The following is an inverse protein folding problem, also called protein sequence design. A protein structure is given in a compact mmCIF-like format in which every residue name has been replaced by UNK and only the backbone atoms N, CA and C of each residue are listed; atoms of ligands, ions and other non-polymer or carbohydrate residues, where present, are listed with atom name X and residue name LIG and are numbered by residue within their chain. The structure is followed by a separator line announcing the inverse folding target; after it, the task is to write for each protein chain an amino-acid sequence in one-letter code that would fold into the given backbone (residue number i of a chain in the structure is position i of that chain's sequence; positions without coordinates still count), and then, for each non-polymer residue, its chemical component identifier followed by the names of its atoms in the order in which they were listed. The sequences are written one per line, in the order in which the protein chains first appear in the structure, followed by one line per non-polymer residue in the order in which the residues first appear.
data_IF_320805950980
#
_entry.id   IF_320805950980
#
_cell.length_a   1.000
_cell.length_b   1.000
_cell.length_c   1.000
_cell.angle_alpha   90.00
_cell.angle_beta   90.00
_cell.angle_gamma   90.00
#
_symmetry.space_group_name_H-M   'P 1'
#
loop_
_entity.id
_entity.type
_entity.pdbx_description
1 polymer ?
#
# COMPACT_ATOMS: atom_id res chain seq x y z
N UNK A 1 -14.46 34.84 -7.35
CA UNK A 1 -13.62 34.29 -7.63
C UNK A 1 -13.69 32.77 -7.05
N UNK A 2 -14.61 31.96 -6.90
CA UNK A 2 -14.61 30.69 -6.15
C UNK A 2 -13.65 29.75 -6.61
N UNK A 3 -12.51 29.55 -6.19
CA UNK A 3 -11.85 28.13 -7.40
C UNK A 3 -12.62 27.24 -6.56
N UNK A 4 -13.79 26.87 -7.69
CA UNK A 4 -14.19 25.05 -7.48
C UNK A 4 -13.03 24.19 -7.22
N UNK A 5 -13.02 23.48 -6.02
CA UNK A 5 -12.09 22.42 -5.87
C UNK A 5 -12.17 21.45 -6.59
N UNK A 6 -11.30 20.92 -7.63
CA UNK A 6 -11.54 19.89 -8.38
C UNK A 6 -11.30 18.34 -7.24
N UNK A 7 -12.80 18.16 -6.78
CA UNK A 7 -12.66 16.85 -6.26
C UNK A 7 -12.44 15.62 -6.95
N UNK A 8 -10.87 15.12 -6.94
CA UNK A 8 -10.50 14.12 -7.86
C UNK A 8 -11.15 13.24 -7.77
N UNK A 9 -11.29 12.15 -9.02
CA UNK A 9 -12.22 11.34 -8.99
C UNK A 9 -11.54 9.98 -8.22
N UNK A 10 -12.04 9.30 -7.12
CA UNK A 10 -11.57 8.02 -7.11
C UNK A 10 -10.54 7.49 -7.34
N UNK A 11 -10.64 7.15 -8.53
CA UNK A 11 -9.38 6.60 -9.46
C UNK A 11 -8.26 7.60 -9.76
N UNK A 12 -8.40 8.89 -9.71
CA UNK A 12 -7.00 9.53 -9.80
C UNK A 12 -6.28 9.75 -7.98
N UNK A 13 -7.59 9.72 -7.00
CA UNK A 13 -7.27 9.48 -5.55
C UNK A 13 -6.70 8.07 -5.35
N UNK A 14 -6.80 6.87 -5.97
CA UNK A 14 -6.26 5.63 -6.12
C UNK A 14 -5.12 5.69 -6.92
N UNK A 15 -4.70 6.51 -7.72
CA UNK A 15 -3.84 6.63 -8.62
C UNK A 15 -2.54 6.72 -7.71
N UNK A 16 -2.93 8.19 -7.14
CA UNK A 16 -1.78 8.89 -6.44
C UNK A 16 -1.45 8.05 -5.33
N UNK A 17 -2.37 7.37 -4.29
CA UNK A 17 -2.11 6.64 -3.53
C UNK A 17 -1.35 5.77 -3.64
N UNK A 18 -1.29 5.00 -4.58
CA UNK A 18 -0.83 3.56 -4.81
C UNK A 18 1.23 3.72 -5.35
N UNK A 19 1.06 5.19 -6.10
CA UNK A 19 2.21 5.53 -6.24
C UNK A 19 2.98 6.53 -4.88
N UNK A 20 2.31 7.10 -4.23
CA UNK A 20 3.20 7.77 -3.27
C UNK A 20 3.30 6.08 -2.17
N UNK A 21 2.51 5.47 -1.90
CA UNK A 21 2.95 4.05 -1.08
C UNK A 21 2.93 2.72 -2.19
N UNK A 22 3.92 2.17 -2.28
CA UNK A 22 3.75 1.82 -3.93
C UNK A 22 4.04 -0.07 -2.66
N UNK A 23 4.27 0.04 -1.71
CA UNK A 23 4.48 -1.42 -1.19
C UNK A 23 3.00 -1.84 -0.27
N UNK A 24 2.65 -0.89 -0.36
CA UNK A 24 0.99 -0.68 0.20
C UNK A 24 -0.15 -1.18 -0.17
N UNK A 25 -0.99 -2.24 -0.11
CA UNK A 25 -2.35 -2.78 -0.81
C UNK A 25 -3.31 -1.62 -0.32
N UNK A 26 -3.92 -0.92 -1.57
CA UNK A 26 -4.92 0.08 -1.18
C UNK A 26 -5.59 -0.21 -2.20
N UNK A 27 -7.03 -0.19 -1.51
CA UNK A 27 -8.31 0.23 -2.00
C UNK A 27 -9.56 1.27 -1.77
N UNK A 28 -10.75 1.19 -2.16
CA UNK A 28 -11.72 2.08 -2.01
C UNK A 28 -13.10 1.22 -1.87
N UNK A 29 -13.44 1.15 -0.14
CA UNK A 29 -14.56 0.66 -0.24
C UNK A 29 -16.15 1.19 -0.87
N UNK A 30 -16.42 0.82 -1.54
CA UNK A 30 -17.45 1.38 -2.79
C UNK A 30 -18.89 1.24 -1.41
N UNK A 31 -18.96 0.31 -0.70
CA UNK A 31 -19.83 0.22 0.28
C UNK A 31 -19.87 1.77 1.32
N UNK A 32 -18.77 1.36 1.97
CA UNK A 32 -18.05 2.24 3.26
C UNK A 32 -17.86 3.69 2.32
N UNK A 33 -17.85 4.05 1.13
CA UNK A 33 -17.31 5.40 0.89
C UNK A 33 -15.94 5.74 1.31
N UNK A 34 -15.44 5.10 1.90
CA UNK A 34 -14.06 4.91 2.41
C UNK A 34 -12.55 4.27 2.06
N UNK A 35 -11.39 5.30 1.89
CA UNK A 35 -10.14 4.48 1.36
C UNK A 35 -9.40 3.52 2.84
N UNK A 36 -8.98 2.44 2.28
CA UNK A 36 -8.43 1.48 2.72
C UNK A 36 -7.03 0.89 2.61
N UNK A 37 -6.54 1.03 3.51
CA UNK A 37 -4.80 0.56 3.51
C UNK A 37 -4.48 -0.69 4.45
N UNK A 38 -3.80 -1.67 3.77
CA UNK A 38 -3.37 -2.59 4.64
C UNK A 38 -2.30 -2.28 5.19
N UNK A 39 -1.74 -2.78 6.27
CA UNK A 39 -0.22 -2.55 6.28
C UNK A 39 0.37 -3.58 7.43
N UNK A 40 1.70 -3.61 7.70
CA UNK A 40 2.08 -4.43 8.72
C UNK A 40 0.94 -5.23 10.26
N UNK A 41 1.19 -3.66 10.64
CA UNK A 41 -0.08 -3.96 11.91
C UNK A 41 -0.86 -4.05 11.99
N UNK A 42 -1.76 -3.37 10.60
CA UNK A 42 -3.05 -3.74 10.65
C UNK A 42 -3.88 -2.91 9.85
N UNK A 43 -4.76 -2.24 9.89
CA UNK A 43 -5.79 -2.01 8.45
C UNK A 43 -6.11 -0.67 8.87
N UNK A 44 -5.87 -0.18 7.92
CA UNK A 44 -6.51 1.75 8.16
C UNK A 44 -7.43 2.16 7.26
N UNK A 45 -8.45 2.09 7.81
CA UNK A 45 -10.14 3.42 7.15
C UNK A 45 -9.80 5.01 7.27
N UNK A 46 -10.21 5.39 6.43
CA UNK A 46 -10.37 6.75 6.27
C UNK A 46 -11.15 7.48 5.60
N UNK A 47 -12.06 8.49 5.37
CA UNK A 47 -12.86 8.99 4.66
C UNK A 47 -12.64 9.65 3.31
N UNK A 48 -11.23 10.08 3.44
CA UNK A 48 -10.29 11.09 2.55
C UNK A 48 -9.33 10.34 1.90
N UNK A 49 -8.65 10.37 0.57
CA UNK A 49 -7.42 10.36 -0.02
C UNK A 49 -6.02 10.75 1.54
N UNK A 50 -6.71 12.21 1.57
CA UNK A 50 -5.67 13.21 2.75
C UNK A 50 -5.50 12.52 4.20
N UNK A 51 -6.53 11.91 4.62
CA UNK A 51 -6.62 11.35 5.73
C UNK A 51 -5.96 10.56 5.89
N UNK A 52 -5.72 9.26 4.70
CA UNK A 52 -5.64 8.11 4.75
C UNK A 52 -3.58 8.01 4.37
N UNK A 53 -3.39 9.02 3.79
CA UNK A 53 -1.99 9.56 3.63
C UNK A 53 -1.59 9.92 4.81
N UNK A 54 -2.22 10.96 5.69
CA UNK A 54 -1.71 11.32 7.01
C UNK A 54 -1.89 10.05 7.99
N UNK A 55 -2.79 9.36 7.76
CA UNK A 55 -2.64 7.91 9.10
C UNK A 55 -1.45 6.92 8.57
N UNK A 56 -1.13 6.93 7.03
CA UNK A 56 -0.36 5.87 6.75
C UNK A 56 1.14 6.80 7.28
N UNK A 57 1.66 7.75 7.06
CA UNK A 57 2.76 8.75 7.26
C UNK A 57 2.95 8.44 9.02
N UNK A 58 1.68 8.67 9.49
CA UNK A 58 2.48 7.84 11.45
C UNK A 58 2.23 6.44 11.61
N UNK A 59 2.12 5.98 10.76
CA UNK A 59 1.77 4.26 11.09
C UNK A 59 3.51 3.56 10.43
N UNK A 60 4.07 4.64 9.03
CA UNK A 60 5.27 4.80 8.80
C UNK A 60 6.18 5.82 9.01
N UNK A 61 6.30 6.31 10.46
CA UNK A 61 7.35 7.49 10.66
C UNK A 61 8.15 7.22 9.52
N UNK A 62 9.03 7.97 8.74
CA UNK A 62 9.92 7.81 7.77
C UNK A 62 11.29 7.64 8.86
N UNK A 63 11.61 6.35 9.28
CA UNK A 63 12.75 5.60 9.54
C UNK A 63 13.32 5.80 8.12
N UNK A 64 14.47 6.78 8.27
CA UNK A 64 15.25 7.35 7.44
C UNK A 64 15.92 5.55 6.93
N UNK A 65 16.10 5.41 5.36
CA UNK A 65 16.72 4.30 4.30
C UNK A 65 17.06 2.93 5.64
N UNK A 66 16.30 2.46 5.86
CA UNK A 66 16.76 0.96 6.55
C UNK A 66 17.47 0.35 5.32
N UNK A 67 18.84 -0.08 5.12
CA UNK A 67 18.92 -0.92 3.82
C UNK A 67 18.70 -1.96 3.59
N UNK A 68 17.93 -2.08 2.68
CA UNK A 68 16.87 -3.25 2.12
C UNK A 68 18.17 -4.43 2.47
N UNK A 69 17.70 -5.69 3.46
CA UNK A 69 18.01 -6.61 3.42
C UNK A 69 17.92 -7.44 2.17
N UNK A 70 19.53 -7.74 1.60
CA UNK A 70 19.79 -8.01 0.86
C UNK A 70 19.30 -9.76 0.46
N UNK A 71 18.08 -9.85 0.27
CA UNK A 71 17.05 -10.94 0.18
C UNK A 71 18.38 -11.53 -0.27
N UNK A 72 19.01 -13.45 -0.22
CA UNK A 72 19.20 -14.33 -0.41
C UNK A 72 18.33 -14.39 -1.61
N UNK A 73 19.03 -14.92 -3.19
CA UNK A 73 18.39 -15.69 -3.89
C UNK A 73 17.92 -16.81 -3.58
N UNK A 74 16.20 -17.12 -3.43
CA UNK A 74 15.57 -18.02 -3.18
C UNK A 74 16.42 -19.39 -3.40
N UNK A 75 17.55 -20.23 -2.25
CA UNK A 75 17.60 -21.12 -2.86
C UNK A 75 16.56 -21.99 -3.24
N UNK A 76 16.53 -22.32 -4.76
CA UNK A 76 15.38 -23.51 -4.93
C UNK A 76 15.41 -24.62 -4.25
N UNK A 77 13.67 -25.23 -3.85
CA UNK A 77 13.82 -26.44 -3.29
C UNK A 77 14.64 -27.36 -4.25
N UNK A 78 15.81 -27.87 -3.67
CA UNK A 78 16.18 -29.59 -3.96
C UNK A 78 15.01 -30.13 -5.30
N UNK A 79 15.04 -30.13 -6.37
CA UNK A 79 14.62 -31.14 -7.50
C UNK A 79 14.21 -31.95 -6.52
N UNK A 80 13.23 -32.94 -5.90
CA UNK A 80 12.90 -34.02 -5.99
C UNK A 80 12.99 -34.95 -6.95
N UNK A 81 13.98 -35.69 -6.66
CA UNK A 81 14.23 -36.80 -7.70
C UNK A 81 13.49 -37.85 -8.06
N UNK A 82 12.58 -38.49 -8.94
CA UNK A 82 11.86 -39.06 -8.88
C UNK A 82 12.58 -40.42 -8.59
N UNK A 83 11.68 -41.13 -7.79
CA UNK A 83 11.98 -42.43 -6.98
C UNK A 83 11.80 -43.83 -8.14
N UNK A 84 13.23 -44.35 -8.53
CA UNK A 84 12.83 -44.85 -9.41
C UNK A 84 12.86 -46.55 -8.79
N UNK A 85 11.37 -47.25 -9.25
CA UNK A 85 10.78 -48.57 -8.55
C UNK A 85 11.90 -49.89 -9.42
#
# INVERSE_FOLDING_TARGET
MSRSAHNPSVLEALAYLRLRFPATTIWFGNHTRSFWALTETGFIEAPTPVALVQALQRTFPTRGTAPVPRLRPYARPPHRRPIAA
#
